data_IF_936958373526
#
_entry.id   IF_936958373526
#
_cell.length_a   1.000
_cell.length_b   1.000
_cell.length_c   1.000
_cell.angle_alpha   90.00
_cell.angle_beta   90.00
_cell.angle_gamma   90.00
#
_symmetry.space_group_name_H-M   'P 1'
#
loop_
_entity.id
_entity.type
_entity.pdbx_description
1 polymer ?
#
# COMPACT_ATOMS: atom_id res chain seq x y z
N UNK A 1 28.75 6.40 20.15
CA UNK A 1 28.17 5.25 20.83
C UNK A 1 29.31 4.63 21.24
N UNK A 2 29.61 3.84 22.53
CA UNK A 2 30.54 2.99 22.97
C UNK A 2 29.49 1.49 23.38
N UNK A 3 30.02 0.58 22.49
CA UNK A 3 29.47 -0.74 22.60
C UNK A 3 30.44 -1.68 22.53
N UNK A 4 30.66 -2.75 23.20
CA UNK A 4 31.49 -3.83 23.40
C UNK A 4 33.50 -3.41 22.91
N UNK A 5 33.98 -2.72 23.64
CA UNK A 5 34.98 -1.81 23.49
C UNK A 5 35.27 -1.16 21.93
N UNK A 6 34.42 -0.98 21.51
CA UNK A 6 34.22 -0.57 19.94
C UNK A 6 33.06 1.20 20.21
N UNK A 7 34.48 2.24 19.53
CA UNK A 7 34.11 3.78 19.85
C UNK A 7 33.35 3.77 18.52
N UNK A 8 32.29 4.22 18.15
CA UNK A 8 31.38 5.14 16.85
C UNK A 8 31.12 6.26 17.32
N UNK A 9 31.67 7.17 15.90
CA UNK A 9 31.69 8.64 16.72
C UNK A 9 31.04 9.27 15.26
N UNK A 10 30.57 9.84 15.60
CA UNK A 10 28.89 9.91 14.30
C UNK A 10 29.14 11.93 14.55
N UNK A 11 28.80 12.27 13.12
CA UNK A 11 28.85 13.92 12.47
C UNK A 11 27.56 14.32 12.45
N UNK A 12 26.75 13.18 11.97
CA UNK A 12 25.60 13.59 11.55
C UNK A 12 24.30 12.61 12.16
N UNK A 13 23.77 12.84 12.39
CA UNK A 13 22.03 11.65 12.78
C UNK A 13 21.38 12.04 11.71
N UNK A 14 20.71 11.40 10.55
CA UNK A 14 19.56 11.52 9.70
C UNK A 14 18.40 10.65 10.58
N UNK A 15 17.44 11.49 10.66
CA UNK A 15 16.12 11.43 11.16
C UNK A 15 15.32 10.52 10.14
N UNK A 16 15.08 9.16 10.33
CA UNK A 16 14.25 8.24 9.45
C UNK A 16 13.00 8.95 9.26
N UNK A 17 12.42 8.20 8.38
CA UNK A 17 10.59 8.58 8.39
C UNK A 17 9.71 8.08 9.88
N UNK A 18 10.51 7.59 10.66
CA UNK A 18 10.04 6.70 11.87
C UNK A 18 9.39 5.55 10.75
N UNK A 19 7.85 4.99 12.21
CA UNK A 19 6.87 4.10 11.96
C UNK A 19 7.28 2.71 12.66
N UNK A 20 6.71 1.88 12.08
CA UNK A 20 7.29 0.11 12.21
C UNK A 20 7.95 -0.68 10.86
N UNK A 21 8.56 -1.91 11.61
CA UNK A 21 9.32 -2.44 10.20
C UNK A 21 7.90 -2.82 9.46
N UNK A 22 8.28 -2.94 8.30
CA UNK A 22 7.27 -3.51 6.81
C UNK A 22 7.26 -4.55 7.60
N UNK A 23 5.89 -5.30 7.44
CA UNK A 23 5.52 -6.52 7.51
C UNK A 23 5.03 -7.01 9.01
N UNK A 24 5.74 -6.32 10.10
CA UNK A 24 5.28 -6.51 11.49
C UNK A 24 3.12 -6.71 11.75
N UNK A 25 2.82 -6.02 10.78
CA UNK A 25 1.54 -6.07 11.22
C UNK A 25 0.75 -6.81 10.25
N UNK A 26 1.08 -7.74 9.33
CA UNK A 26 0.52 -8.57 8.60
C UNK A 26 0.14 -8.04 7.24
N UNK A 27 -1.13 -8.68 6.24
CA UNK A 27 -1.08 -8.15 5.07
C UNK A 27 -2.81 -7.60 4.61
N UNK A 28 -2.78 -6.25 4.11
CA UNK A 28 -3.46 -5.62 4.03
C UNK A 28 -4.04 -5.53 2.24
N UNK A 29 -4.87 -6.03 1.40
CA UNK A 29 -5.56 -5.83 0.53
C UNK A 29 -5.39 -4.79 0.14
N UNK A 30 -5.53 -3.72 -0.89
CA UNK A 30 -5.50 -2.35 -1.14
C UNK A 30 -5.98 -2.32 -2.38
N UNK A 31 -6.88 -1.51 -2.83
CA UNK A 31 -7.56 -1.32 -4.02
C UNK A 31 -7.64 -0.14 -4.36
N UNK A 32 -6.84 0.00 -5.93
CA UNK A 32 -6.22 0.98 -6.36
C UNK A 32 -6.65 1.60 -7.74
N UNK A 33 -6.76 3.11 -8.32
CA UNK A 33 -7.58 3.21 -9.34
C UNK A 33 -6.44 4.18 -9.69
N UNK A 34 -5.22 4.44 -9.48
CA UNK A 34 -4.09 5.63 -9.81
C UNK A 34 -4.50 6.65 -9.57
N UNK A 35 -5.27 6.82 -8.71
CA UNK A 35 -4.99 8.37 -7.86
C UNK A 35 -3.79 8.68 -6.97
N UNK A 36 -3.36 10.15 -6.66
CA UNK A 36 -2.22 9.80 -5.62
C UNK A 36 -2.53 10.03 -4.08
N UNK A 37 -3.60 9.43 -4.18
CA UNK A 37 -4.26 8.95 -2.47
C UNK A 37 -3.84 7.52 -2.46
N UNK A 38 -4.05 6.88 -3.16
CA UNK A 38 -3.32 5.28 -3.35
C UNK A 38 -2.07 5.20 -3.00
N UNK A 39 -1.47 5.95 -3.14
CA UNK A 39 0.13 5.87 -3.26
C UNK A 39 0.66 6.53 -1.49
N UNK A 40 -0.49 7.49 -1.13
CA UNK A 40 -0.42 7.61 0.11
C UNK A 40 -0.94 6.90 1.25
N UNK A 41 -1.88 6.35 0.31
CA UNK A 41 -2.35 5.30 1.26
C UNK A 41 -1.11 4.17 1.69
N UNK A 42 -0.76 3.57 0.53
CA UNK A 42 0.34 2.23 0.92
C UNK A 42 1.39 2.59 1.62
N UNK A 43 1.88 3.99 1.41
CA UNK A 43 2.83 4.63 2.37
C UNK A 43 2.20 4.76 3.91
N UNK A 44 1.01 5.05 4.19
CA UNK A 44 0.48 4.89 5.73
C UNK A 44 0.36 3.73 6.46
N UNK A 45 0.14 2.35 5.39
CA UNK A 45 -0.26 1.39 5.90
C UNK A 45 1.60 0.43 5.70
N UNK A 46 2.74 1.09 4.91
CA UNK A 46 4.03 0.67 5.63
C UNK A 46 4.71 1.44 7.03
N UNK A 47 4.60 2.50 7.04
CA UNK A 47 4.83 3.16 8.03
C UNK A 47 3.98 2.70 9.58
N UNK A 48 3.15 2.11 8.87
CA UNK A 48 2.42 1.17 9.99
C UNK A 48 2.71 -0.68 10.38
N UNK A 49 3.79 -0.76 9.52
CA UNK A 49 4.14 -2.16 9.69
C UNK A 49 3.71 -3.14 8.73
N UNK A 50 2.47 -2.72 8.17
CA UNK A 50 1.76 -3.37 7.13
C UNK A 50 2.81 -3.91 5.94
N UNK A 51 2.62 -4.76 4.74
CA UNK A 51 3.11 -5.20 3.38
C UNK A 51 1.53 -5.25 2.85
N UNK A 52 1.40 -4.60 1.37
CA UNK A 52 0.48 -4.70 0.86
C UNK A 52 0.26 -5.74 -0.37
N UNK A 53 -0.86 -6.11 -0.51
CA UNK A 53 -1.24 -6.84 -1.85
C UNK A 53 -1.95 -5.67 -2.66
N UNK A 54 -1.80 -5.38 -3.99
CA UNK A 54 -2.27 -4.49 -5.06
C UNK A 54 -3.45 -4.98 -5.50
N UNK A 55 -4.72 -4.52 -5.65
CA UNK A 55 -5.55 -5.00 -6.52
C UNK A 55 -6.40 -3.95 -6.99
N UNK A 56 -5.84 -3.46 -8.43
CA UNK A 56 -6.12 -2.77 -9.62
C UNK A 56 -7.07 -2.50 -10.40
N UNK A 57 -8.36 -1.63 -10.00
CA UNK A 57 -9.59 -1.66 -10.69
C UNK A 57 -9.62 -1.49 -12.05
N UNK A 58 -8.39 -0.93 -12.90
CA UNK A 58 -7.85 -0.86 -14.31
C UNK A 58 -6.69 -1.88 -14.66
N UNK A 59 -6.48 -2.26 -15.81
CA UNK A 59 -4.66 -2.54 -16.68
C UNK A 59 -3.96 -1.48 -15.81
N UNK A 60 -2.68 -2.34 -15.12
CA UNK A 60 -1.49 -1.57 -14.88
C UNK A 60 -1.26 -0.08 -15.48
N UNK A 61 -0.86 -1.05 -17.14
CA UNK A 61 -0.49 -0.40 -18.35
C UNK A 61 -1.02 0.97 -18.80
N UNK A 62 -2.44 1.16 -18.37
CA UNK A 62 -3.15 2.38 -18.70
C UNK A 62 -2.91 3.16 -17.47
N UNK A 63 -2.19 3.11 -16.41
CA UNK A 63 -2.31 4.27 -15.45
C UNK A 63 -0.91 5.18 -16.44
N UNK A 64 -1.04 6.21 -15.59
CA UNK A 64 0.45 7.54 -16.11
C UNK A 64 1.66 6.88 -15.78
N UNK A 65 2.78 6.94 -16.54
CA UNK A 65 3.81 6.23 -15.93
C UNK A 65 4.31 6.66 -14.54
N UNK A 66 4.00 8.25 -14.62
CA UNK A 66 4.63 8.86 -12.93
C UNK A 66 4.47 7.87 -11.75
N UNK A 67 2.56 7.19 -11.66
CA UNK A 67 2.04 6.33 -11.33
C UNK A 67 2.41 5.18 -10.75
N UNK A 68 2.55 4.37 -11.97
CA UNK A 68 3.41 3.07 -11.85
C UNK A 68 4.71 3.07 -11.44
N UNK A 69 5.40 3.78 -11.67
CA UNK A 69 6.96 4.29 -11.16
C UNK A 69 7.00 4.02 -9.98
N UNK A 70 6.10 5.31 -8.80
CA UNK A 70 6.00 5.47 -7.83
C UNK A 70 5.32 4.23 -6.99
N UNK A 71 4.19 3.14 -7.62
CA UNK A 71 3.99 2.02 -6.95
C UNK A 71 5.14 0.74 -6.92
N UNK A 72 5.67 1.03 -8.10
CA UNK A 72 6.75 -0.19 -8.35
C UNK A 72 7.46 0.30 -7.10
N UNK A 73 8.36 1.20 -7.05
CA UNK A 73 8.88 1.89 -5.81
C UNK A 73 9.05 1.50 -4.61
N UNK A 74 7.70 1.84 -4.20
CA UNK A 74 6.82 0.83 -2.88
C UNK A 74 6.81 -0.14 -3.29
N UNK A 75 6.60 -1.20 -3.80
CA UNK A 75 6.23 -2.18 -3.64
C UNK A 75 7.89 -3.57 -3.86
N UNK A 76 8.93 -2.40 -4.37
CA UNK A 76 9.99 -2.90 -3.80
C UNK A 76 10.40 -2.92 -2.45
N UNK A 77 9.79 -2.04 -1.71
CA UNK A 77 9.99 -1.51 -0.02
C UNK A 77 9.31 -3.42 1.05
N UNK A 78 8.64 -4.51 0.13
CA UNK A 78 8.22 -5.06 0.72
C UNK A 78 9.36 -6.46 1.01
N UNK A 79 9.56 -6.77 2.24
CA UNK A 79 11.09 -7.48 2.31
C UNK A 79 10.42 -8.89 2.33
N UNK A 80 9.33 -9.45 1.89
CA UNK A 80 8.93 -11.09 1.88
C UNK A 80 8.11 -11.02 0.66
N UNK A 81 7.58 -10.18 0.03
CA UNK A 81 6.24 -10.69 -0.85
C UNK A 81 6.83 -11.12 -2.24
N UNK A 82 6.50 -12.19 -3.16
CA UNK A 82 6.77 -12.45 -4.44
C UNK A 82 6.72 -11.45 -5.87
N UNK A 83 7.17 -11.03 -6.24
CA UNK A 83 6.59 -10.37 -7.37
C UNK A 83 5.59 -10.44 -7.72
N UNK A 84 5.09 -11.91 -7.98
CA UNK A 84 3.54 -12.63 -8.53
C UNK A 84 2.86 -11.95 -7.30
N UNK A 85 2.73 -12.02 -6.02
CA UNK A 85 1.86 -11.74 -5.08
C UNK A 85 1.47 -10.24 -5.04
N UNK A 86 2.57 -9.09 -5.61
CA UNK A 86 2.20 -7.65 -5.56
C UNK A 86 1.08 -7.28 -5.75
N UNK A 87 0.72 -7.20 -7.52
CA UNK A 87 -0.44 -6.76 -8.02
C UNK A 87 -1.67 -8.10 -8.77
N UNK A 88 -2.75 -7.68 -8.12
CA UNK A 88 -3.89 -8.27 -9.01
C UNK A 88 -4.59 -7.24 -10.15
N UNK A 89 -5.25 -7.55 -10.97
CA UNK A 89 -5.44 -6.47 -11.72
C UNK A 89 -6.96 -7.14 -12.54
N UNK A 90 -8.13 -6.54 -12.40
CA UNK A 90 -9.05 -6.71 -13.12
C UNK A 90 -9.31 -5.35 -13.88
N UNK A 91 -10.42 -5.32 -14.60
CA UNK A 91 -10.97 -4.01 -15.58
C UNK A 91 -12.46 -3.81 -15.06
N UNK A 92 -12.88 -2.54 -14.29
CA UNK A 92 -14.36 -2.26 -14.41
C UNK A 92 -14.93 -2.29 -16.23
N UNK A 93 -15.61 -3.00 -16.11
CA UNK A 93 -17.05 -3.12 -14.84
C UNK A 93 -17.11 -4.46 -14.63
N UNK A 94 -15.98 -5.67 -14.69
CA UNK A 94 -15.46 -7.04 -14.54
C UNK A 94 -15.73 -7.53 -12.91
N UNK A 95 -15.04 -6.59 -12.13
CA UNK A 95 -15.50 -5.92 -10.49
C UNK A 95 -16.72 -6.63 -9.97
N UNK A 96 -16.59 -7.48 -9.25
CA UNK A 96 -17.97 -7.83 -8.65
C UNK A 96 -16.83 -8.37 -7.20
N UNK A 97 -18.45 -8.60 -6.32
CA UNK A 97 -18.13 -9.54 -4.85
C UNK A 97 -17.18 -11.11 -4.74
N UNK A 98 -17.67 -11.58 -5.71
CA UNK A 98 -17.06 -12.66 -5.44
C UNK A 98 -15.42 -12.40 -5.89
N UNK A 99 -15.17 -11.95 -6.78
CA UNK A 99 -14.19 -11.69 -7.28
C UNK A 99 -12.96 -10.63 -6.11
N UNK A 100 -13.39 -10.18 -5.65
CA UNK A 100 -13.12 -8.99 -4.30
C UNK A 100 -12.71 -10.19 -3.16
N UNK A 101 -13.81 -11.11 -3.06
CA UNK A 101 -14.19 -12.28 -1.88
C UNK A 101 -12.86 -12.99 -2.71
N UNK A 102 -12.97 -13.64 -3.68
CA UNK A 102 -11.95 -14.66 -3.68
C UNK A 102 -9.97 -14.19 -3.95
N UNK A 103 -10.46 -13.21 -4.22
CA UNK A 103 -8.73 -12.38 -4.04
C UNK A 103 -8.27 -12.22 -2.68
N UNK A 104 -9.30 -11.80 -1.50
CA UNK A 104 -9.01 -11.55 -0.01
C UNK A 104 -8.39 -12.89 -0.09
N UNK A 105 -9.39 -14.27 0.24
CA UNK A 105 -9.34 -15.30 0.67
C UNK A 105 -7.73 -15.85 0.01
N UNK A 106 -7.44 -15.65 -1.21
CA UNK A 106 -6.53 -16.65 -1.76
C UNK A 106 -5.12 -15.34 -1.63
N UNK A 107 -4.97 -14.37 -1.13
CA UNK A 107 -3.87 -13.27 -0.92
C UNK A 107 -3.91 -13.29 0.86
N UNK A 108 -4.83 -14.22 1.72
CA UNK A 108 -4.49 -14.40 2.99
C UNK A 108 -4.50 -13.11 3.65
N UNK A 109 -5.10 -11.82 3.28
CA UNK A 109 -5.37 -10.40 3.79
C UNK A 109 -6.24 -10.51 4.89
N UNK A 110 -5.49 -9.79 6.01
CA UNK A 110 -6.38 -9.68 7.19
C UNK A 110 -7.24 -8.64 6.71
N UNK A 111 -7.26 -7.49 6.20
CA UNK A 111 -8.40 -6.61 5.83
C UNK A 111 -7.92 -5.91 4.71
N UNK A 112 -8.67 -5.41 4.54
CA UNK A 112 -9.16 -4.35 2.80
C UNK A 112 -8.81 -2.60 3.50
N UNK A 113 -8.07 -2.08 2.30
CA UNK A 113 -8.04 -0.48 2.94
C UNK A 113 -7.93 -0.07 0.84
N UNK A 114 -8.70 0.99 1.48
CA UNK A 114 -9.69 1.30 -0.25
C UNK A 114 -9.70 3.13 -0.25
N UNK A 115 -9.66 3.89 -0.88
CA UNK A 115 -9.35 4.97 -0.80
C UNK A 115 -10.99 5.80 -0.88
N UNK A 116 -11.18 7.13 -0.09
CA UNK A 116 -12.57 7.49 -0.09
C UNK A 116 -13.37 7.71 -1.72
N UNK A 117 -12.59 7.51 -2.42
CA UNK A 117 -12.87 8.50 -3.29
C UNK A 117 -13.37 6.60 -4.56
N UNK A 118 -12.37 5.22 -4.04
CA UNK A 118 -12.73 4.22 -4.94
C UNK A 118 -13.93 3.79 -4.06
N UNK A 119 -13.70 3.62 -2.84
CA UNK A 119 -15.06 2.83 -1.49
C UNK A 119 -16.14 3.74 -2.11
N UNK A 120 -16.70 5.06 -2.40
CA UNK A 120 -17.98 5.71 -3.09
C UNK A 120 -18.07 4.57 -4.38
N UNK A 121 -16.94 4.50 -5.03
CA UNK A 121 -17.19 4.13 -6.41
C UNK A 121 -17.46 2.43 -6.19
N UNK A 122 -17.40 1.58 -5.34
CA UNK A 122 -17.69 -0.05 -5.53
C UNK A 122 -17.81 -0.51 -4.52
N UNK A 123 -18.60 0.41 -3.27
CA UNK A 123 -19.10 0.19 -1.95
C UNK A 123 -20.27 -0.86 -1.77
N UNK A 124 -20.83 -0.68 -2.83
CA UNK A 124 -21.80 -1.82 -3.15
C UNK A 124 -21.45 -3.01 -3.48
N UNK A 125 -20.39 -3.23 -4.03
CA UNK A 125 -19.94 -4.48 -4.37
C UNK A 125 -19.04 -5.10 -3.76
N UNK A 126 -18.67 -4.49 -2.06
CA UNK A 126 -17.69 -4.60 -1.07
C UNK A 126 -18.37 -5.86 -0.33
N UNK A 127 -17.67 -7.23 -0.06
CA UNK A 127 -18.59 -8.20 0.77
C UNK A 127 -18.48 -7.52 2.33
N UNK A 128 -19.57 -7.73 2.66
CA UNK A 128 -19.18 -7.64 4.24
C UNK A 128 -18.81 -8.66 5.01
N UNK A 129 -18.32 -9.68 4.91
CA UNK A 129 -17.04 -10.53 5.43
C UNK A 129 -16.34 -9.72 5.75
N UNK A 130 -15.55 -8.83 4.94
CA UNK A 130 -14.06 -8.56 4.87
C UNK A 130 -14.22 -7.04 5.49
N UNK A 131 -13.03 -7.33 6.81
CA UNK A 131 -13.00 -6.06 7.50
C UNK A 131 -12.59 -5.07 6.54
N UNK A 132 -12.98 -3.34 6.45
CA UNK A 132 -12.87 -2.85 5.66
C UNK A 132 -12.11 -1.15 6.16
N UNK A 133 -10.98 -1.01 6.28
CA UNK A 133 -10.45 0.41 6.54
C UNK A 133 -10.88 1.33 5.59
N UNK A 134 -11.64 2.12 5.42
CA UNK A 134 -11.16 3.35 4.53
C UNK A 134 -10.30 4.36 5.41
N UNK A 135 -8.83 4.40 5.13
CA UNK A 135 -8.06 5.13 5.78
C UNK A 135 -8.70 6.95 5.64
N UNK A 136 -9.42 7.33 6.52
CA UNK A 136 -9.52 8.51 6.64
C UNK A 136 -7.73 9.17 7.82
N UNK A 137 -6.36 8.19 6.65
CA UNK A 137 -5.67 8.36 7.52
C UNK A 137 -4.28 9.65 6.91
N UNK A 138 -5.17 10.15 5.79
CA UNK A 138 -4.46 11.46 4.94
C UNK A 138 -5.78 12.37 4.71
N UNK A 139 -5.95 13.23 6.00
CA UNK A 139 -6.45 14.47 5.85
C UNK A 139 -5.88 15.36 4.55
N UNK A 140 -4.97 15.63 4.33
CA UNK A 140 -4.48 16.55 3.38
C UNK A 140 -2.54 15.39 3.12
N UNK A 141 -3.15 14.99 1.79
CA UNK A 141 -1.52 14.09 1.00
C UNK A 141 -0.26 14.71 1.24
N UNK A 142 0.70 13.98 2.06
CA UNK A 142 1.66 14.85 2.20
C UNK A 142 2.68 14.73 0.83
N UNK A 143 2.58 15.34 0.48
CA UNK A 143 3.24 15.59 -1.06
C UNK A 143 4.94 15.39 -1.19
N UNK A 144 5.64 16.25 -0.27
CA UNK A 144 6.53 15.87 0.57
C UNK A 144 7.02 15.21 0.48
N UNK A 145 6.47 13.88 1.12
CA UNK A 145 6.58 12.50 1.73
C UNK A 145 6.51 11.61 0.45
N UNK A 146 5.81 11.85 -0.06
CA UNK A 146 5.38 10.96 -1.80
C UNK A 146 7.16 11.60 -2.42
N UNK A 147 7.26 12.49 -2.56
CA UNK A 147 8.41 13.02 -3.14
C UNK A 147 9.52 12.10 -2.58
N UNK A 148 9.99 11.99 -1.18
CA UNK A 148 11.06 11.50 -0.44
C UNK A 148 10.99 9.86 -1.14
N UNK A 149 9.85 9.19 -0.86
CA UNK A 149 9.71 7.75 -1.46
C UNK A 149 10.39 7.41 -2.94
N UNK A 150 9.59 8.60 -3.93
CA UNK A 150 9.43 8.22 -5.62
C UNK A 150 10.60 8.73 -6.01
N UNK A 151 11.65 9.31 -5.23
CA UNK A 151 13.26 9.62 -5.74
C UNK A 151 13.93 8.78 -5.60
#
# INVERSE_FOLDING_TARGET
>A
DIREGTTYVFDQITKGLGGLPVGCQGKILVIIDGENEDIANVLQLYKRGAITVIYSIKEFPQYPKTFQDSITKLLALQPNLRKSEKIFSSILPQLNSEEILGIYQKTQCLSMAVSKSNFEKISDMIPVSIPIFVPYLVEKVNEKEISIFAN
#
